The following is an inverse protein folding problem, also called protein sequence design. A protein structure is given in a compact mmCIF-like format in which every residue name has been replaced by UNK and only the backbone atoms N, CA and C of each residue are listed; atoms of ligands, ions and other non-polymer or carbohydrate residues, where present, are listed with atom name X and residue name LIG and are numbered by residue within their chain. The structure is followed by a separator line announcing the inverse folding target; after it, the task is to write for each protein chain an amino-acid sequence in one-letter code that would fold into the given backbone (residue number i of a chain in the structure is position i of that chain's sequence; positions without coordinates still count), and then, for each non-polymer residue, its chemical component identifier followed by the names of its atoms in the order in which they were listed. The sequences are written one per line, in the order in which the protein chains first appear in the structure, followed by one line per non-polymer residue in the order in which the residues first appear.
data_IF_377362529785
#
_entry.id   IF_377362529785
#
_cell.length_a   1.000
_cell.length_b   1.000
_cell.length_c   1.000
_cell.angle_alpha   90.00
_cell.angle_beta   90.00
_cell.angle_gamma   90.00
#
_symmetry.space_group_name_H-M   'P 1'
#
loop_
_entity.id
_entity.type
_entity.pdbx_description
1 polymer ?
#
# COMPACT_ATOMS: atom_id res chain seq x y z
N UNK A 1 -15.87 16.42 29.34
CA UNK A 1 -14.43 15.73 28.80
C UNK A 1 -13.68 16.58 27.55
N UNK A 2 -12.86 17.04 27.95
CA UNK A 2 -12.00 17.70 26.87
C UNK A 2 -11.23 16.74 25.89
N UNK A 3 -11.89 16.89 24.80
CA UNK A 3 -11.41 15.83 24.21
C UNK A 3 -10.00 15.47 23.71
N UNK A 4 -9.35 14.93 23.64
CA UNK A 4 -7.91 14.26 23.30
C UNK A 4 -7.60 15.16 22.61
N UNK A 5 -6.56 15.72 22.46
CA UNK A 5 -6.05 16.52 21.48
C UNK A 5 -5.82 15.14 20.17
N UNK A 6 -5.95 15.52 18.89
CA UNK A 6 -6.23 14.95 18.03
C UNK A 6 -4.62 14.95 17.87
N UNK A 7 -3.43 13.50 17.33
CA UNK A 7 -2.61 13.47 17.31
C UNK A 7 -1.69 14.00 16.04
N UNK A 8 -0.39 14.83 16.19
CA UNK A 8 -0.09 15.67 15.14
C UNK A 8 0.51 14.69 13.83
N UNK A 9 0.23 13.41 14.07
CA UNK A 9 0.60 12.52 12.72
C UNK A 9 -0.47 12.02 12.13
N UNK A 10 -2.00 12.03 13.20
CA UNK A 10 -3.12 11.26 12.22
C UNK A 10 -3.69 11.49 10.90
N UNK A 11 -2.85 12.41 10.17
CA UNK A 11 -3.16 12.36 8.89
C UNK A 11 -2.41 11.87 8.02
N UNK A 12 -0.81 10.99 8.77
CA UNK A 12 -0.15 9.99 8.07
C UNK A 12 -1.08 8.62 7.87
N UNK A 13 -2.24 8.37 9.05
CA UNK A 13 -3.18 7.17 9.34
C UNK A 13 -4.09 7.12 8.54
N UNK A 14 -4.44 8.45 7.91
CA UNK A 14 -5.69 9.00 7.50
C UNK A 14 -5.41 8.35 5.29
N UNK A 15 -3.97 8.94 5.52
CA UNK A 15 -3.49 8.47 4.44
C UNK A 15 -3.28 7.52 3.93
N UNK A 16 -2.40 6.37 4.95
CA UNK A 16 -2.45 5.21 4.86
C UNK A 16 -3.84 4.57 4.83
N UNK A 17 -5.01 5.15 5.41
CA UNK A 17 -5.79 3.92 5.08
C UNK A 17 -6.28 4.00 3.85
N UNK A 18 -6.63 5.49 3.41
CA UNK A 18 -6.92 5.61 1.80
C UNK A 18 -6.18 5.15 0.43
N UNK A 19 -5.07 4.98 0.89
CA UNK A 19 -4.09 4.46 0.18
C UNK A 19 -4.14 2.59 -0.07
N UNK A 20 -4.40 2.20 1.20
CA UNK A 20 -4.67 0.69 1.20
C UNK A 20 -6.22 0.54 0.03
N UNK A 21 -6.98 1.49 0.13
CA UNK A 21 -8.16 1.02 -0.70
C UNK A 21 -7.78 1.43 -2.28
N UNK A 22 -7.29 2.54 -2.38
CA UNK A 22 -6.54 2.77 -3.61
C UNK A 22 -5.59 1.30 -4.52
N UNK A 23 -4.55 0.96 -3.37
CA UNK A 23 -4.03 -0.58 -3.77
C UNK A 23 -4.82 -1.47 -4.28
N UNK A 24 -5.71 -2.02 -3.26
CA UNK A 24 -6.74 -2.89 -3.34
C UNK A 24 -7.71 -2.76 -4.92
N UNK A 25 -7.55 -1.79 -4.85
CA UNK A 25 -8.93 -0.99 -5.41
C UNK A 25 -7.99 -1.56 -7.34
N UNK A 26 -7.02 -0.89 -7.54
CA UNK A 26 -6.27 -0.84 -8.76
C UNK A 26 -5.81 -2.54 -8.60
N UNK A 27 -5.75 -3.49 -7.65
CA UNK A 27 -5.72 -4.87 -7.89
C UNK A 27 -6.08 -5.62 -8.46
N UNK A 28 -7.53 -5.82 -8.20
CA UNK A 28 -9.31 -5.66 -7.87
C UNK A 28 -9.27 -5.71 -9.30
N UNK A 29 -9.00 -4.28 -10.25
CA UNK A 29 -9.34 -4.13 -11.43
C UNK A 29 -9.04 -5.03 -12.62
N UNK A 30 -7.64 -5.91 -12.24
CA UNK A 30 -7.28 -6.64 -13.14
C UNK A 30 -7.75 -8.30 -13.45
N UNK A 31 -8.66 -8.58 -14.05
CA UNK A 31 -8.58 -9.97 -14.60
C UNK A 31 -7.69 -11.17 -14.34
N UNK A 32 -7.98 -12.30 -13.72
CA UNK A 32 -7.02 -13.13 -13.15
C UNK A 32 -6.16 -13.73 -14.05
N UNK A 33 -6.84 -13.41 -15.92
CA UNK A 33 -5.74 -13.73 -16.77
C UNK A 33 -4.83 -12.35 -17.22
N UNK A 34 -4.79 -11.48 -16.58
CA UNK A 34 -3.56 -10.50 -16.85
C UNK A 34 -2.43 -10.94 -15.99
N UNK A 35 -2.55 -11.72 -15.05
CA UNK A 35 -1.06 -11.55 -14.04
C UNK A 35 -0.05 -12.04 -14.68
N UNK A 36 -0.06 -12.82 -15.64
CA UNK A 36 1.51 -12.80 -16.44
C UNK A 36 1.83 -11.44 -17.13
N UNK A 37 0.83 -10.84 -17.23
CA UNK A 37 1.50 -9.75 -18.16
C UNK A 37 2.43 -8.77 -18.07
N UNK A 38 3.32 -8.61 -19.18
CA UNK A 38 4.69 -7.69 -18.85
C UNK A 38 4.98 -7.13 -19.96
N UNK A 39 4.57 -5.79 -19.66
CA UNK A 39 4.74 -4.35 -20.21
C UNK A 39 6.41 -4.23 -20.93
N UNK A 40 7.22 -4.92 -20.79
CA UNK A 40 8.68 -5.36 -21.32
C UNK A 40 9.57 -6.33 -20.22
N UNK A 41 10.80 -6.85 -20.88
CA UNK A 41 11.82 -8.38 -20.65
C UNK A 41 11.98 -7.49 -18.93
N UNK A 42 12.84 -6.08 -19.30
CA UNK A 42 12.83 -5.71 -18.19
C UNK A 42 11.73 -5.03 -16.63
N UNK A 43 10.32 -5.33 -17.16
CA UNK A 43 9.35 -4.61 -15.88
C UNK A 43 9.05 -6.09 -15.27
N UNK A 44 8.19 -6.27 -13.97
CA UNK A 44 7.99 -7.10 -13.04
C UNK A 44 6.35 -7.08 -14.16
N UNK A 45 6.03 -8.80 -13.49
CA UNK A 45 3.97 -8.98 -14.23
C UNK A 45 3.14 -8.01 -13.43
N UNK A 46 2.36 -8.63 -13.85
CA UNK A 46 1.20 -8.10 -12.76
C UNK A 46 1.21 -8.61 -11.40
N UNK A 47 1.45 -9.82 -11.12
CA UNK A 47 1.50 -10.57 -10.16
C UNK A 47 3.03 -10.39 -9.37
N UNK A 48 3.61 -10.04 -9.76
CA UNK A 48 5.06 -9.84 -9.02
C UNK A 48 5.44 -8.48 -8.51
N UNK A 49 4.54 -7.51 -9.14
CA UNK A 49 4.25 -6.31 -8.51
C UNK A 49 3.36 -6.06 -7.46
N UNK A 50 2.67 -7.23 -7.26
CA UNK A 50 1.90 -7.92 -5.89
C UNK A 50 2.61 -8.44 -4.62
N UNK A 51 3.50 -9.54 -5.39
CA UNK A 51 4.51 -10.00 -4.60
C UNK A 51 5.33 -8.91 -3.68
N UNK A 52 6.11 -8.16 -4.77
CA UNK A 52 6.79 -6.96 -4.39
C UNK A 52 6.15 -6.00 -3.43
N UNK A 53 4.97 -5.60 -3.36
CA UNK A 53 4.53 -4.88 -2.82
C UNK A 53 4.07 -5.58 -0.98
N UNK A 54 3.61 -6.42 -1.02
CA UNK A 54 3.39 -6.95 -0.03
C UNK A 54 4.75 -7.26 0.80
N UNK A 55 5.93 -8.14 0.33
CA UNK A 55 6.69 -8.42 0.77
C UNK A 55 7.97 -7.37 0.83
N UNK A 56 7.90 -6.19 0.12
CA UNK A 56 8.64 -4.87 0.91
C UNK A 56 8.00 -4.10 1.54
N UNK A 57 6.84 -3.75 1.67
CA UNK A 57 6.20 -3.20 2.94
C UNK A 57 5.88 -4.26 4.21
N UNK A 58 6.07 -5.29 3.92
CA UNK A 58 6.03 -6.50 5.38
C UNK A 58 7.10 -5.99 6.13
N UNK A 59 8.81 -5.97 5.04
CA UNK A 59 9.87 -6.15 5.80
C UNK A 59 10.47 -4.62 6.04
N UNK A 60 9.78 -3.86 5.56
CA UNK A 60 10.48 -2.38 6.00
C UNK A 60 9.60 -2.20 7.18
N UNK A 61 7.94 -1.95 7.41
CA UNK A 61 7.61 -1.99 8.25
C UNK A 61 7.84 -2.94 9.46
N UNK A 62 8.56 -4.67 9.21
CA UNK A 62 9.07 -4.76 10.68
C UNK A 62 10.62 -4.10 10.79
N UNK A 63 11.30 -4.25 9.50
CA UNK A 63 12.83 -3.92 9.84
C UNK A 63 13.07 -2.33 10.61
N UNK A 64 12.12 -1.57 9.70
CA UNK A 64 12.41 0.31 10.21
C UNK A 64 11.61 0.83 11.59
N UNK A 65 10.29 0.04 11.44
CA UNK A 65 9.06 0.21 12.40
C UNK A 65 8.78 -0.26 13.70
N UNK A 66 9.38 -1.53 13.44
CA UNK A 66 9.05 -2.64 14.46
C UNK A 66 7.48 -2.98 14.57
N UNK A 67 6.74 -2.93 13.67
CA UNK A 67 5.66 -3.41 13.20
C UNK A 67 5.60 -4.69 12.55
N UNK A 68 5.25 -6.08 13.16
CA UNK A 68 5.17 -6.98 12.55
C UNK A 68 4.01 -7.70 12.43
N UNK A 69 3.75 -7.98 11.05
CA UNK A 69 2.46 -9.26 10.70
C UNK A 69 2.66 -10.10 11.12
N UNK A 70 4.26 -11.18 10.86
CA UNK A 70 4.22 -11.92 9.82
C UNK A 70 4.89 -12.41 8.93
N UNK A 71 4.70 -13.82 8.11
CA UNK A 71 4.89 -13.63 6.67
C UNK A 71 4.41 -13.01 6.04
N UNK A 72 4.69 -12.00 5.06
CA UNK A 72 4.04 -11.09 3.97
C UNK A 72 3.25 -12.23 2.80
N UNK A 73 3.75 -13.31 2.76
CA UNK A 73 3.28 -14.01 1.56
C UNK A 73 2.05 -14.52 1.85
N UNK A 74 0.93 -14.46 0.93
CA UNK A 74 -0.04 -15.38 0.68
C UNK A 74 -0.30 -16.60 0.70
N UNK A 75 -0.29 -17.42 0.55
CA UNK A 75 -0.69 -19.05 1.29
C UNK A 75 -0.69 -19.43 -0.54
N UNK A 76 -1.64 -19.28 -0.96
CA UNK A 76 -1.84 -19.16 -2.53
C UNK A 76 -1.45 -17.90 -3.23
N UNK A 77 -0.16 -18.10 -4.37
CA UNK A 77 0.24 -16.96 -4.95
C UNK A 77 -0.82 -16.60 -6.05
N UNK A 78 -1.89 -16.27 -5.50
CA UNK A 78 -2.93 -16.03 -6.75
C UNK A 78 -3.57 -14.03 -6.42
N UNK A 79 -4.09 -13.80 -7.28
CA UNK A 79 -4.76 -12.16 -7.36
C UNK A 79 -5.06 -12.16 -6.24
N UNK A 80 -6.62 -13.44 -6.17
CA UNK A 80 -6.96 -12.79 -4.71
C UNK A 80 -6.23 -13.04 -3.32
N UNK A 81 -5.30 -14.33 -3.75
CA UNK A 81 -4.48 -14.45 -2.09
C UNK A 81 -3.73 -13.42 -1.64
N UNK A 82 -3.25 -12.74 -2.72
CA UNK A 82 -1.99 -11.60 -2.48
C UNK A 82 -3.39 -10.40 -1.72
N UNK A 83 -4.70 -10.03 -2.53
CA UNK A 83 -5.16 -9.16 -2.16
C UNK A 83 -5.88 -9.30 -0.85
N UNK A 84 -6.47 -10.47 -0.39
CA UNK A 84 -6.67 -10.83 0.87
C UNK A 84 -5.34 -10.76 2.03
N UNK A 85 -4.20 -10.89 1.66
CA UNK A 85 -2.89 -11.01 2.50
C UNK A 85 -3.23 -9.52 2.65
N UNK A 86 -2.70 -8.72 1.59
CA UNK A 86 -2.34 -7.66 1.23
C UNK A 86 -3.52 -6.31 2.71
N UNK A 87 -4.53 -6.53 2.27
CA UNK A 87 -5.95 -5.91 3.07
C UNK A 87 -5.75 -6.71 4.89
N UNK A 88 -5.41 -7.58 5.45
CA UNK A 88 -5.04 -8.60 6.39
C UNK A 88 -3.99 -7.40 7.15
N UNK A 89 -2.63 -7.76 6.47
CA UNK A 89 -1.48 -7.49 6.99
C UNK A 89 -1.72 -5.74 7.39
N UNK A 90 -2.49 -4.82 6.12
CA UNK A 90 -2.67 -3.29 6.16
C UNK A 90 -3.74 -2.82 7.39
N UNK A 91 -4.89 -3.59 7.52
CA UNK A 91 -5.42 -3.56 8.52
C UNK A 91 -4.32 -3.67 10.01
N UNK A 92 -4.14 -4.61 10.07
CA UNK A 92 -3.44 -4.98 11.45
C UNK A 92 -2.36 -3.63 11.73
N UNK A 93 -1.25 -3.55 10.57
CA UNK A 93 -0.63 -2.28 10.84
C UNK A 93 -1.18 -0.84 11.14
N UNK A 94 -2.07 -0.80 10.39
CA UNK A 94 -3.05 0.67 10.75
C UNK A 94 -3.55 0.48 12.24
N UNK A 95 -4.05 -0.31 12.69
CA UNK A 95 -4.46 -0.62 14.09
C UNK A 95 -3.41 -0.14 15.15
N UNK A 96 -1.86 -1.16 14.83
CA UNK A 96 -0.60 -1.03 15.63
C UNK A 96 -0.53 0.63 15.29
N UNK A 97 -0.43 1.11 14.55
CA UNK A 97 -0.35 2.43 14.20
C UNK A 97 -0.81 3.10 15.03
N UNK A 98 -1.96 3.67 14.55
CA UNK A 98 -3.14 4.38 16.00
C UNK A 98 -3.07 4.54 17.12
N UNK A 99 -2.18 3.05 17.88
CA UNK A 99 -1.69 2.82 18.87
C UNK A 99 -0.60 4.10 19.43
N UNK A 100 0.16 4.76 18.53
CA UNK A 100 1.29 5.27 18.35
C UNK A 100 1.12 6.53 19.02
N UNK A 101 2.02 6.88 20.47
CA UNK A 101 1.88 8.65 20.79
C UNK A 101 2.80 9.03 19.16
N UNK A 102 2.26 10.62 19.77
CA UNK A 102 3.27 11.51 18.66
C UNK A 102 5.14 11.37 19.25
N UNK A 103 5.55 11.22 20.56
CA UNK A 103 6.81 11.06 20.07
C UNK A 103 7.43 9.96 19.64
N UNK A 104 6.52 8.62 19.41
CA UNK A 104 7.22 7.29 18.55
C UNK A 104 7.19 8.36 17.17
N UNK A 105 6.63 9.09 16.66
CA UNK A 105 6.73 9.42 14.90
C UNK A 105 8.14 10.23 15.11
N UNK A 106 8.38 11.04 16.04
CA UNK A 106 9.25 11.65 15.68
C UNK A 106 10.62 11.37 16.09
N UNK A 107 10.80 9.71 16.92
CA UNK A 107 12.28 9.09 17.11
C UNK A 107 12.94 9.04 15.74
N UNK A 108 14.56 8.57 16.44
CA UNK A 108 14.90 8.34 15.35
C UNK A 108 15.19 6.97 14.92
N UNK A 109 14.40 5.98 13.76
CA UNK A 109 14.86 4.93 13.32
C UNK A 109 16.14 4.44 12.01
N UNK A 110 16.90 3.58 11.61
CA UNK A 110 17.67 3.23 10.70
C UNK A 110 16.49 2.84 9.75
N UNK A 111 16.81 3.87 8.75
CA UNK A 111 16.24 4.11 7.17
C UNK A 111 17.33 3.18 6.30
N UNK A 112 17.68 1.86 5.49
CA UNK A 112 19.02 1.48 5.74
C UNK A 112 20.65 1.99 6.32
N UNK A 113 21.33 2.57 6.19
CA UNK A 113 22.23 2.98 6.70
C UNK A 113 22.17 4.51 7.18
N UNK A 114 21.23 4.94 7.28
CA UNK A 114 20.96 6.61 7.73
C UNK A 114 19.39 6.66 8.74
N UNK A 115 20.12 7.29 9.99
CA UNK A 115 18.86 7.77 10.90
C UNK A 115 17.77 8.43 10.60
N UNK A 116 16.42 8.22 10.29
CA UNK A 116 15.64 9.38 9.92
C UNK A 116 14.25 9.13 11.09
N UNK A 117 13.37 10.40 11.05
CA UNK A 117 12.03 9.83 12.31
C UNK A 117 11.40 8.88 11.20
N UNK A 118 10.67 8.14 12.44
CA UNK A 118 9.51 7.06 12.00
C UNK A 118 8.46 7.78 10.82
N UNK A 119 8.34 8.98 11.23
CA UNK A 119 7.28 9.45 10.31
C UNK A 119 7.72 9.78 8.84
N UNK A 120 9.11 10.23 8.69
CA UNK A 120 9.85 10.19 7.51
C UNK A 120 10.01 8.98 6.97
N UNK A 121 10.11 7.92 7.16
CA UNK A 121 9.86 6.59 7.27
C UNK A 121 8.84 5.92 6.59
N UNK A 122 7.65 6.13 7.19
CA UNK A 122 6.68 5.92 6.65
C UNK A 122 5.76 6.26 5.65
N UNK A 123 6.24 7.98 5.44
CA UNK A 123 5.84 8.51 4.62
C UNK A 123 6.51 8.11 3.08
N UNK A 124 7.65 7.43 3.47
CA UNK A 124 8.92 6.77 2.47
C UNK A 124 8.01 5.52 1.41
N UNK A 125 7.56 4.89 2.86
CA UNK A 125 6.93 3.67 2.66
C UNK A 125 5.71 3.86 1.64
N UNK A 126 4.94 5.22 2.18
CA UNK A 126 3.32 5.12 1.75
C UNK A 126 3.69 5.93 0.00
N UNK A 127 5.09 6.54 -0.47
CA UNK A 127 5.00 6.98 -1.17
C UNK A 127 5.23 5.95 -2.61
N UNK A 128 6.51 4.68 -1.89
CA UNK A 128 6.69 3.67 -2.63
C UNK A 128 5.71 2.88 -3.24
N UNK A 129 4.66 2.44 -2.09
CA UNK A 129 3.34 2.08 -2.70
C UNK A 129 2.40 2.39 -3.80
N UNK A 130 3.00 4.04 -3.58
CA UNK A 130 1.65 4.78 -4.86
C UNK A 130 2.74 4.73 -5.83
N UNK A 131 3.86 4.63 -5.71
CA UNK A 131 4.78 4.73 -7.08
C UNK A 131 4.63 3.41 -8.21
N UNK A 132 4.75 2.06 -7.09
CA UNK A 132 4.15 1.04 -7.82
C UNK A 132 2.98 0.52 -8.33
N UNK A 133 2.01 1.30 -7.61
CA UNK A 133 0.53 1.15 -8.29
C UNK A 133 0.34 2.33 -9.24
N UNK A 134 1.13 3.04 -9.61
CA UNK A 134 1.18 4.05 -10.61
C UNK A 134 1.65 3.11 -11.93
N UNK A 135 2.82 2.41 -11.77
CA UNK A 135 3.42 1.38 -12.53
C UNK A 135 1.69 0.47 -13.39
N UNK A 136 1.40 -0.03 -12.07
CA UNK A 136 -0.17 -0.80 -12.05
C UNK A 136 -1.15 0.05 -12.96
N UNK A 137 -1.21 1.26 -12.74
CA UNK A 137 -2.25 1.92 -13.65
C UNK A 137 -1.92 1.83 -14.95
N UNK A 138 -0.61 2.04 -15.63
CA UNK A 138 -0.27 1.98 -16.85
C UNK A 138 -0.32 0.79 -17.27
N UNK A 139 -0.38 -0.66 -16.40
CA UNK A 139 -0.74 -1.75 -16.96
C UNK A 139 -2.05 -2.22 -17.64
N UNK A 140 -2.79 -1.42 -16.55
CA UNK A 140 -4.49 -1.54 -17.18
C UNK A 140 -4.73 -0.94 -18.54
N UNK A 141 -4.06 0.21 -18.81
CA UNK A 141 -4.26 1.35 -20.06
C UNK A 141 -3.85 0.15 -21.27
N UNK A 142 -2.63 -0.12 -21.06
CA UNK A 142 -2.31 -1.28 -21.86
C UNK A 142 -3.06 -2.61 -22.52
N UNK A 143 -3.43 -3.03 -21.24
CA UNK A 143 -4.26 -4.33 -21.49
C UNK A 143 -5.90 -3.61 -21.75
N UNK A 144 -6.20 -2.11 -21.84
CA UNK A 144 -7.80 -1.70 -22.53
C UNK A 144 -8.25 -2.08 -21.50
N UNK A 145 -7.78 -2.62 -19.87
CA UNK A 145 -8.67 -2.54 -18.60
C UNK A 145 -8.57 -1.15 -18.12
N UNK A 146 -10.16 -0.48 -18.18
CA UNK A 146 -11.12 0.68 -17.48
C UNK A 146 -9.51 0.89 -15.70
N UNK A 147 -9.62 2.04 -15.76
CA UNK A 147 -8.61 2.17 -14.54
C UNK A 147 -9.93 2.94 -13.43
N UNK A 148 -9.50 2.61 -12.12
CA UNK A 148 -10.42 3.30 -11.68
C UNK A 148 -9.94 4.40 -10.46
N UNK A 149 -10.90 5.28 -9.86
CA UNK A 149 -10.58 6.45 -9.47
C UNK A 149 -9.42 6.14 -8.22
N UNK A 150 -8.22 7.15 -8.25
CA UNK A 150 -7.04 7.27 -7.12
C UNK A 150 -6.88 8.10 -6.44
N UNK A 151 -6.84 9.49 -6.67
CA UNK A 151 -6.70 11.12 -6.50
C UNK A 151 -7.26 12.11 -6.97
N UNK A 152 -8.27 11.52 -7.93
CA UNK A 152 -9.13 12.06 -8.90
C UNK A 152 -9.79 11.49 -10.06
N UNK A 153 -10.80 11.81 -11.01
CA UNK A 153 -11.16 11.20 -11.74
C UNK A 153 -10.70 10.31 -12.79
N UNK A 154 -10.43 9.15 -12.90
CA UNK A 154 -10.13 9.14 -14.20
C UNK A 154 -10.68 9.07 -15.49
N UNK A 155 -10.55 8.82 -17.06
CA UNK A 155 -10.64 9.17 -18.05
C UNK A 155 -12.36 8.00 -18.12
N UNK A 156 -12.29 6.86 -17.19
CA UNK A 156 -13.55 5.63 -17.50
C UNK A 156 -14.05 5.71 -16.27
N UNK A 157 -13.70 6.04 -14.70
CA UNK A 157 -14.78 6.21 -14.14
C UNK A 157 -15.60 7.56 -13.85
N UNK A 158 -15.01 8.53 -14.26
CA UNK A 158 -15.54 9.93 -13.63
C UNK A 158 -15.15 10.36 -12.50
N UNK A 159 -14.45 9.93 -11.60
CA UNK A 159 -14.41 9.94 -10.42
C UNK A 159 -15.50 8.93 -8.96
N UNK A 160 -15.81 8.47 -9.82
CA UNK A 160 -16.68 7.04 -8.69
C UNK A 160 -15.28 6.42 -8.34
N UNK A 161 -15.91 6.01 -7.18
CA UNK A 161 -15.08 5.27 -6.22
C UNK A 161 -15.34 3.97 -6.20
N UNK A 162 -14.93 2.80 -6.73
CA UNK A 162 -15.40 1.54 -6.60
C UNK A 162 -15.06 0.17 -5.89
N UNK A 163 -13.92 0.93 -4.64
CA UNK A 163 -13.28 0.01 -3.57
C UNK A 163 -14.18 -0.14 -2.28
N UNK A 164 -14.23 -0.69 -1.42
CA UNK A 164 -15.37 -0.90 -0.10
C UNK A 164 -13.33 -1.47 0.54
N UNK A 165 -13.65 -1.26 1.49
CA UNK A 165 -12.54 -2.24 2.90
C UNK A 165 -13.26 -3.38 2.96
#
# INVERSE_FOLDING_TARGET
MPSTPESTYAFLLDTYETEILKIVGIWSAFPDSAMDFRPSPKSRTVLEQFEHQVQSEGRWMTAMLGIDTGDPNPAAKTKQGYIEKYRADATRRLEILRTKPDPWWREPASFFDVPRSRAWIFTRRVTHSAHHRGQLIVYLRLLGIPVPSVYGPTADTGGKVIYQL
#
